data_IF_414006687836
#
_entry.id   IF_414006687836
#
_cell.length_a   1.000
_cell.length_b   1.000
_cell.length_c   1.000
_cell.angle_alpha   90.00
_cell.angle_beta   90.00
_cell.angle_gamma   90.00
#
_symmetry.space_group_name_H-M   'P 1'
#
loop_
_entity.id
_entity.type
_entity.pdbx_description
1 polymer ?
#
# COMPACT_ATOMS: atom_id res chain seq x y z
N UNK A 1 -1.47 25.40 -14.82
CA UNK A 1 -0.69 24.48 -15.85
C UNK A 1 -0.19 23.24 -14.82
N UNK A 2 -0.60 22.54 -14.79
CA UNK A 2 -0.60 21.05 -14.84
C UNK A 2 0.86 20.21 -15.60
N UNK A 3 1.97 20.68 -14.68
CA UNK A 3 2.87 19.46 -15.83
C UNK A 3 2.64 18.11 -15.35
N UNK A 4 2.37 17.23 -16.45
CA UNK A 4 2.45 16.41 -16.82
C UNK A 4 3.71 15.68 -16.34
N UNK A 5 3.88 15.13 -15.33
CA UNK A 5 5.11 14.17 -15.18
C UNK A 5 5.60 12.87 -16.17
N UNK A 6 6.12 13.31 -17.48
CA UNK A 6 6.41 12.35 -18.22
C UNK A 6 7.09 10.85 -17.15
N UNK A 7 6.15 10.19 -17.56
CA UNK A 7 6.60 8.99 -16.87
C UNK A 7 8.15 8.34 -17.47
N UNK A 8 9.47 8.54 -17.14
CA UNK A 8 10.13 7.92 -17.32
C UNK A 8 10.10 6.46 -17.35
N UNK A 9 10.30 5.67 -17.49
CA UNK A 9 10.47 4.40 -17.80
C UNK A 9 11.82 4.16 -18.38
N UNK A 10 12.86 3.52 -17.85
CA UNK A 10 14.06 3.47 -18.08
C UNK A 10 14.42 2.12 -18.75
N UNK A 11 14.73 2.07 -19.96
CA UNK A 11 14.95 1.34 -20.80
C UNK A 11 15.99 0.72 -20.88
N UNK A 12 15.94 -0.58 -20.68
CA UNK A 12 17.60 -1.55 -20.30
C UNK A 12 18.51 -1.64 -21.93
N UNK A 13 19.75 -1.17 -21.28
CA UNK A 13 20.63 -1.12 -22.49
C UNK A 13 21.21 -2.55 -22.50
N UNK A 14 21.89 -2.67 -23.53
CA UNK A 14 22.56 -3.97 -23.86
C UNK A 14 23.63 -3.79 -23.74
N UNK A 15 24.58 -4.63 -23.10
CA UNK A 15 25.82 -4.68 -22.81
C UNK A 15 26.13 -5.72 -23.42
N UNK A 16 27.04 -6.96 -22.92
CA UNK A 16 27.62 -8.10 -23.77
C UNK A 16 26.07 -8.58 -23.88
N UNK A 17 26.73 -9.92 -24.76
CA UNK A 17 25.79 -10.58 -25.60
C UNK A 17 25.10 -11.18 -24.44
N UNK A 18 23.75 -10.84 -24.17
CA UNK A 18 22.93 -11.35 -22.95
C UNK A 18 22.40 -10.78 -21.68
N UNK A 19 23.62 -9.71 -21.52
CA UNK A 19 23.89 -8.93 -20.23
C UNK A 19 23.32 -7.75 -21.07
N UNK A 20 22.46 -7.15 -19.66
CA UNK A 20 21.12 -5.62 -19.93
C UNK A 20 21.76 -5.24 -18.59
N UNK A 21 22.40 -3.80 -18.89
CA UNK A 21 22.75 -2.66 -17.49
C UNK A 21 20.92 -2.26 -17.42
N UNK A 22 20.46 -2.07 -16.66
CA UNK A 22 19.32 -1.35 -15.79
C UNK A 22 18.80 0.39 -16.60
N UNK A 23 17.89 0.15 -16.86
CA UNK A 23 17.97 1.39 -17.67
C UNK A 23 17.73 2.74 -16.98
N UNK A 24 17.93 2.59 -15.12
CA UNK A 24 18.36 3.51 -14.22
C UNK A 24 19.54 3.75 -13.94
N UNK A 25 20.15 3.66 -14.88
CA UNK A 25 21.38 3.63 -15.10
C UNK A 25 22.17 4.29 -16.38
N UNK A 26 22.50 5.41 -16.73
CA UNK A 26 22.33 6.31 -18.08
C UNK A 26 24.11 5.88 -18.01
N UNK A 27 24.58 6.38 -16.99
CA UNK A 27 26.23 6.69 -17.39
C UNK A 27 26.69 5.70 -16.09
N UNK A 28 27.95 5.80 -16.38
CA UNK A 28 28.79 5.25 -15.15
C UNK A 28 29.06 5.46 -13.83
N UNK A 29 29.03 6.74 -13.89
CA UNK A 29 29.35 7.89 -12.58
C UNK A 29 27.75 8.60 -11.98
N UNK A 30 26.58 7.95 -12.39
CA UNK A 30 25.19 8.11 -12.01
C UNK A 30 24.75 7.38 -10.77
N UNK A 31 24.83 8.55 -9.52
CA UNK A 31 24.49 7.46 -8.71
C UNK A 31 22.64 7.06 -8.42
N UNK A 32 22.12 6.23 -8.60
CA UNK A 32 20.51 5.79 -9.10
C UNK A 32 20.30 6.94 -7.37
N UNK A 33 20.45 6.80 -6.87
CA UNK A 33 19.90 6.84 -5.46
C UNK A 33 19.70 8.17 -5.00
N UNK A 34 20.45 9.21 -6.06
CA UNK A 34 20.91 10.48 -5.76
C UNK A 34 19.54 10.96 -6.81
N UNK A 35 19.43 10.64 -7.49
CA UNK A 35 18.42 10.84 -8.50
C UNK A 35 16.71 10.79 -8.28
N UNK A 36 16.50 9.44 -7.94
CA UNK A 36 15.34 8.73 -7.61
C UNK A 36 14.67 9.48 -5.90
N UNK A 37 15.81 9.20 -5.02
CA UNK A 37 15.22 10.00 -3.83
C UNK A 37 15.78 11.02 -3.30
N UNK A 38 15.07 12.30 -3.91
CA UNK A 38 15.61 13.58 -3.16
C UNK A 38 15.72 14.05 -1.78
N UNK A 39 17.15 14.52 -0.88
CA UNK A 39 16.98 14.75 0.37
C UNK A 39 17.95 13.02 0.58
N UNK A 40 18.30 12.00 0.14
CA UNK A 40 19.36 11.28 0.54
C UNK A 40 20.80 11.36 -0.31
N UNK A 41 21.47 11.81 0.80
CA UNK A 41 23.34 12.22 0.09
C UNK A 41 24.10 11.14 0.48
N UNK A 42 23.59 10.71 1.17
CA UNK A 42 24.53 9.28 1.18
C UNK A 42 23.95 7.84 1.14
N UNK A 43 24.40 6.49 1.00
CA UNK A 43 24.04 4.93 1.12
C UNK A 43 23.91 5.06 2.84
N UNK A 44 24.02 5.84 4.20
CA UNK A 44 23.84 5.99 5.35
C UNK A 44 22.57 6.01 5.43
N UNK A 45 21.90 7.38 4.58
CA UNK A 45 20.51 8.24 4.68
C UNK A 45 20.00 7.45 3.96
N UNK A 46 20.16 6.26 3.09
CA UNK A 46 19.05 5.52 2.38
C UNK A 46 18.85 4.21 3.68
N UNK A 47 19.81 3.95 3.81
CA UNK A 47 19.84 2.68 4.82
C UNK A 47 19.07 3.54 6.13
N UNK A 48 19.53 4.43 6.83
CA UNK A 48 17.95 5.08 7.98
C UNK A 48 16.74 5.14 7.42
N UNK A 49 16.30 5.39 5.90
CA UNK A 49 14.91 5.59 5.52
C UNK A 49 14.90 4.57 5.36
N UNK A 50 15.55 3.26 5.41
CA UNK A 50 14.93 1.90 5.14
C UNK A 50 14.34 1.36 6.49
N UNK A 51 15.44 1.45 7.53
CA UNK A 51 15.14 0.96 9.00
C UNK A 51 13.78 1.81 9.14
N UNK A 52 13.71 2.65 9.19
CA UNK A 52 12.50 3.22 9.43
C UNK A 52 11.23 3.27 8.83
N UNK A 53 11.11 2.74 7.27
CA UNK A 53 9.95 2.18 6.96
C UNK A 53 9.91 0.62 7.47
N UNK A 54 10.65 0.36 7.65
CA UNK A 54 10.83 -1.13 8.64
C UNK A 54 10.50 -0.95 9.71
N UNK A 55 10.97 -0.43 10.49
CA UNK A 55 9.88 0.03 11.84
C UNK A 55 8.81 0.47 11.74
N UNK A 56 8.45 1.29 11.03
CA UNK A 56 6.98 1.56 10.85
C UNK A 56 6.00 0.42 10.22
N UNK A 57 6.63 -0.44 9.71
CA UNK A 57 6.07 -1.57 9.14
C UNK A 57 5.92 -3.01 10.40
N UNK A 58 6.58 -2.94 11.36
CA UNK A 58 6.52 -4.06 12.40
C UNK A 58 5.58 -3.22 13.32
N UNK A 59 5.10 -2.44 13.43
CA UNK A 59 4.13 -1.41 14.18
C UNK A 59 2.98 -1.75 13.89
N UNK A 60 2.52 -1.70 12.11
CA UNK A 60 1.11 -1.89 11.55
C UNK A 60 1.53 -3.57 11.35
N UNK A 61 2.43 -4.23 11.67
CA UNK A 61 2.34 -5.77 11.66
C UNK A 61 1.64 -6.44 12.74
N UNK A 62 2.38 -5.99 13.65
CA UNK A 62 1.71 -6.11 15.40
C UNK A 62 0.25 -5.98 15.50
N UNK A 63 -0.16 -4.56 15.20
CA UNK A 63 -1.95 -4.00 14.98
C UNK A 63 -2.30 -5.01 14.15
N UNK A 64 -2.12 -5.74 12.90
CA UNK A 64 -2.50 -7.07 12.68
C UNK A 64 -2.91 -7.69 13.10
N UNK A 65 -1.73 -8.36 13.54
CA UNK A 65 -2.14 -10.11 14.23
C UNK A 65 -2.73 -9.36 15.71
N UNK A 66 -2.88 -8.29 16.45
CA UNK A 66 -3.24 -8.16 17.76
C UNK A 66 -4.36 -7.10 17.85
N UNK A 67 -4.91 -6.97 17.00
CA UNK A 67 -6.30 -5.73 17.11
C UNK A 67 -6.95 -6.47 15.91
N UNK A 68 -6.54 -6.87 15.11
CA UNK A 68 -7.40 -7.40 13.81
C UNK A 68 -7.10 -8.66 13.32
N UNK A 69 -6.52 -9.26 14.47
CA UNK A 69 -6.76 -11.12 14.64
C UNK A 69 -6.07 -11.68 13.16
N UNK A 70 -5.68 -10.52 12.32
CA UNK A 70 -5.04 -11.50 11.15
C UNK A 70 -4.56 -12.93 11.30
N UNK A 71 -4.38 -13.85 10.06
CA UNK A 71 -3.77 -15.27 10.51
C UNK A 71 -2.92 -15.32 9.25
N UNK A 72 -1.53 -16.14 9.56
CA UNK A 72 -0.93 -16.44 8.15
C UNK A 72 -1.79 -17.03 7.05
N UNK A 73 -1.88 -16.51 5.97
CA UNK A 73 -2.78 -16.99 4.52
C UNK A 73 -4.07 -16.03 4.90
N UNK A 74 -4.60 -15.11 5.26
CA UNK A 74 -5.54 -14.33 5.51
C UNK A 74 -5.76 -13.31 4.60
N UNK A 75 -6.04 -12.48 3.80
CA UNK A 75 -6.02 -11.46 3.20
C UNK A 75 -6.77 -10.11 3.60
N UNK A 76 -5.97 -9.00 3.41
CA UNK A 76 -6.27 -7.63 3.58
C UNK A 76 -6.54 -7.14 2.47
N UNK A 77 -7.67 -6.62 2.04
CA UNK A 77 -7.73 -5.04 0.85
C UNK A 77 -6.51 -3.98 1.03
N UNK A 78 -6.24 -3.56 0.04
CA UNK A 78 -5.74 -2.48 0.20
C UNK A 78 -5.85 -1.13 -0.82
N UNK A 79 -7.22 -0.28 -0.41
CA UNK A 79 -7.45 0.70 -1.33
C UNK A 79 -7.18 1.85 -1.45
N UNK A 80 -6.10 2.12 -1.84
CA UNK A 80 -5.01 3.41 -2.14
C UNK A 80 -4.43 3.26 -3.24
N UNK A 81 -4.09 4.74 -3.50
CA UNK A 81 -3.15 5.48 -4.85
C UNK A 81 -1.67 4.62 -4.10
N UNK A 82 -1.03 4.88 -5.28
CA UNK A 82 1.09 4.79 -4.90
C UNK A 82 1.46 5.93 -3.99
N UNK A 83 1.67 5.17 -2.43
CA UNK A 83 1.98 5.94 -1.28
C UNK A 83 2.85 5.37 -0.61
N UNK A 84 3.87 6.00 0.37
CA UNK A 84 4.64 5.43 1.13
C UNK A 84 4.07 4.67 1.81
N UNK A 85 2.69 4.84 2.78
CA UNK A 85 1.76 4.29 3.51
C UNK A 85 1.04 3.04 2.96
N UNK A 86 1.51 2.65 1.83
CA UNK A 86 0.53 1.56 0.79
C UNK A 86 1.57 0.65 1.45
N UNK A 87 3.07 1.37 0.78
CA UNK A 87 4.36 0.15 1.30
C UNK A 87 4.19 -0.45 2.26
N UNK A 88 4.52 0.87 3.16
CA UNK A 88 4.41 0.29 4.84
C UNK A 88 3.40 -1.18 5.18
N UNK A 89 2.03 -0.62 4.91
CA UNK A 89 0.99 -1.86 5.24
C UNK A 89 1.45 -2.75 4.59
N UNK A 90 1.78 -3.22 3.04
CA UNK A 90 2.52 -4.37 2.28
C UNK A 90 3.24 -5.13 2.93
N UNK A 91 4.57 -4.33 3.48
CA UNK A 91 5.46 -4.58 4.37
C UNK A 91 5.32 -5.46 5.57
N UNK A 92 3.99 -5.12 6.06
CA UNK A 92 3.60 -5.25 7.31
C UNK A 92 2.63 -6.78 7.34
N UNK A 93 2.01 -7.02 6.33
CA UNK A 93 1.07 -7.70 5.83
C UNK A 93 2.28 -9.62 5.60
N UNK A 94 3.74 -8.63 4.33
CA UNK A 94 4.34 -9.66 4.05
C UNK A 94 5.03 -10.08 4.98
N UNK A 95 5.72 -9.57 6.08
CA UNK A 95 5.98 -9.37 7.61
C UNK A 95 5.79 -11.16 8.49
N UNK A 96 4.08 -11.15 8.31
CA UNK A 96 3.23 -11.55 8.98
C UNK A 96 2.68 -13.28 8.13
N UNK A 97 3.29 -12.72 7.28
CA UNK A 97 2.13 -14.39 6.07
C UNK A 97 1.01 -13.66 5.44
N UNK A 98 0.68 -12.56 5.53
CA UNK A 98 -0.88 -11.80 5.14
C UNK A 98 -1.36 -11.85 3.66
N UNK A 99 -1.96 -12.07 3.68
CA UNK A 99 -2.19 -11.87 1.75
C UNK A 99 -2.49 -10.45 1.09
N UNK A 100 -1.79 -9.65 0.44
CA UNK A 100 -2.13 -8.39 -0.07
C UNK A 100 -2.86 -8.76 -1.51
N UNK A 101 -4.26 -8.07 -1.52
CA UNK A 101 -5.29 -7.70 -2.28
C UNK A 101 -5.25 -6.32 -2.39
N UNK A 102 -4.48 -5.79 -3.58
CA UNK A 102 -4.33 -4.41 -4.04
C UNK A 102 -6.28 -3.83 -4.30
N UNK A 103 -6.63 -2.67 -4.11
CA UNK A 103 -7.78 -2.78 -4.95
C UNK A 103 -7.68 -1.03 -5.30
N UNK A 104 -7.92 -0.85 -6.74
CA UNK A 104 -7.35 0.32 -7.95
C UNK A 104 -8.19 1.47 -8.20
N UNK A 105 -8.58 2.61 -7.60
CA UNK A 105 -9.21 3.84 -8.19
C UNK A 105 -9.84 3.50 -9.28
N UNK A 106 -9.33 3.22 -10.59
CA UNK A 106 -10.06 2.90 -11.50
C UNK A 106 -10.82 2.07 -11.86
N UNK A 107 -11.23 1.46 -11.13
CA UNK A 107 -12.22 -0.03 -11.44
C UNK A 107 -13.54 0.62 -10.87
N UNK A 108 -13.99 1.66 -9.78
CA UNK A 108 -14.51 2.12 -9.19
C UNK A 108 -15.00 0.91 -7.95
N UNK A 109 -16.35 1.52 -7.22
CA UNK A 109 -16.41 1.66 -5.70
C UNK A 109 -17.11 -0.21 -5.77
N UNK A 110 -17.79 -0.69 -6.95
CA UNK A 110 -18.71 -1.68 -7.29
C UNK A 110 -17.48 -2.94 -7.43
N UNK A 111 -16.62 -2.66 -8.16
CA UNK A 111 -15.62 -3.50 -8.36
C UNK A 111 -14.49 -3.90 -6.95
N UNK A 112 -14.75 -2.85 -6.60
CA UNK A 112 -13.62 -3.10 -5.42
C UNK A 112 -14.52 -4.21 -4.31
N UNK A 113 -16.08 -3.87 -4.07
CA UNK A 113 -16.69 -4.46 -3.39
C UNK A 113 -16.87 -5.82 -3.60
N UNK A 114 -16.74 -6.16 -5.33
CA UNK A 114 -17.15 -7.41 -5.72
C UNK A 114 -15.88 -8.52 -5.16
N UNK A 115 -14.37 -7.43 -5.51
CA UNK A 115 -13.34 -8.11 -5.34
C UNK A 115 -13.11 -8.53 -3.62
N UNK A 116 -13.64 -7.97 -2.99
CA UNK A 116 -13.55 -7.71 -1.47
C UNK A 116 -14.42 -9.21 -0.99
N UNK A 117 -15.49 -9.15 -1.70
CA UNK A 117 -16.53 -10.20 -1.71
C UNK A 117 -15.76 -11.68 -1.85
N UNK A 118 -15.17 -11.88 -3.24
CA UNK A 118 -14.82 -12.67 -3.77
C UNK A 118 -13.35 -13.48 -3.47
N UNK A 119 -13.07 -12.13 -2.41
CA UNK A 119 -11.42 -12.34 -2.02
C UNK A 119 -11.86 -12.80 -0.21
N UNK A 120 -12.86 -12.90 -0.05
CA UNK A 120 -12.91 -12.97 1.52
C UNK A 120 -12.26 -12.27 2.64
N UNK A 121 -12.08 -10.76 2.24
CA UNK A 121 -11.61 -9.88 2.94
C UNK A 121 -12.15 -9.42 4.43
N UNK A 122 -11.91 -9.89 5.58
CA UNK A 122 -12.01 -8.93 6.64
C UNK A 122 -11.63 -8.16 6.74
N UNK A 123 -10.48 -7.46 6.09
CA UNK A 123 -9.83 -6.20 6.63
C UNK A 123 -9.60 -5.18 5.40
N UNK A 124 -9.80 -4.06 5.15
CA UNK A 124 -9.48 -2.92 4.60
C UNK A 124 -8.71 -2.06 4.56
N UNK A 125 -7.49 -2.02 4.22
CA UNK A 125 -6.86 -0.45 4.47
C UNK A 125 -7.48 0.26 3.45
N UNK A 126 -7.68 1.76 3.65
CA UNK A 126 -8.13 3.08 2.85
C UNK A 126 -7.32 4.13 2.63
N UNK A 127 -6.96 5.41 1.78
CA UNK A 127 -6.38 6.19 1.86
C UNK A 127 -7.19 7.82 2.14
N UNK A 128 -8.60 7.18 2.05
CA UNK A 128 -9.49 8.60 1.62
C UNK A 128 -10.76 8.27 2.39
N UNK A 129 -11.32 9.12 3.26
CA UNK A 129 -12.56 8.76 4.02
C UNK A 129 -13.85 8.47 2.83
N UNK A 130 -13.96 9.05 1.54
CA UNK A 130 -14.35 9.13 0.46
C UNK A 130 -14.90 7.15 -0.05
N UNK A 131 -13.36 6.60 0.04
CA UNK A 131 -13.32 5.09 -0.10
C UNK A 131 -14.09 4.13 0.67
N UNK A 132 -13.91 4.79 2.22
CA UNK A 132 -14.12 4.07 3.34
C UNK A 132 -15.92 4.39 3.41
N UNK A 133 -16.60 5.12 3.23
CA UNK A 133 -17.96 5.66 2.82
C UNK A 133 -18.35 4.39 1.66
N UNK A 134 -17.77 4.78 0.70
CA UNK A 134 -18.14 3.74 -0.09
C UNK A 134 -18.57 2.38 -0.01
N UNK A 135 -17.24 2.13 0.32
CA UNK A 135 -17.53 0.36 0.84
C UNK A 135 -18.24 0.26 2.07
N UNK A 136 -18.51 1.15 3.18
CA UNK A 136 -19.40 1.11 4.18
C UNK A 136 -20.78 1.16 3.39
N UNK A 137 -21.00 1.92 2.31
CA UNK A 137 -22.54 1.84 1.68
C UNK A 137 -23.16 0.45 1.03
N UNK A 138 -22.04 -0.50 0.81
CA UNK A 138 -22.01 -1.60 0.21
C UNK A 138 -21.65 -2.85 0.96
N UNK A 139 -21.49 -2.82 2.32
CA UNK A 139 -21.25 -3.84 3.53
C UNK A 139 -22.42 -4.81 3.40
N UNK A 140 -23.80 -5.03 2.18
CA UNK A 140 -24.35 -6.74 2.27
C UNK A 140 -23.56 -7.01 1.20
N UNK A 141 -23.05 -6.70 0.36
CA UNK A 141 -22.33 -7.58 -0.77
C UNK A 141 -21.25 -8.25 -0.32
N UNK A 142 -20.66 -7.53 1.17
CA UNK A 142 -19.27 -7.97 1.89
C UNK A 142 -19.25 -8.35 3.02
N UNK A 143 -19.85 -9.20 3.50
CA UNK A 143 -20.98 -10.36 4.81
C UNK A 143 -19.20 -10.73 5.45
N UNK A 144 -18.09 -11.07 4.95
CA UNK A 144 -16.68 -11.11 5.60
C UNK A 144 -16.35 -9.79 5.97
N UNK A 145 -16.24 -8.63 5.56
CA UNK A 145 -15.89 -7.19 5.95
C UNK A 145 -16.09 -7.03 7.32
N UNK A 146 -15.66 -6.77 8.20
CA UNK A 146 -15.65 -6.59 9.59
C UNK A 146 -14.98 -5.03 9.96
N UNK A 147 -13.40 -4.24 9.39
CA UNK A 147 -12.87 -3.52 9.68
C UNK A 147 -12.39 -2.69 8.32
N UNK A 148 -12.94 -1.86 8.47
CA UNK A 148 -11.90 -0.48 7.52
C UNK A 148 -11.21 0.07 8.02
N UNK A 149 -9.89 0.41 7.50
CA UNK A 149 -8.72 1.25 8.88
C UNK A 149 -8.59 2.24 7.56
N UNK A 150 -8.07 3.80 8.16
CA UNK A 150 -7.69 4.29 7.27
C UNK A 150 -6.15 5.01 7.45
N UNK A 151 -5.52 5.06 6.62
CA UNK A 151 -3.96 5.83 6.66
C UNK A 151 -3.81 7.68 6.56
N UNK A 152 -4.58 8.05 6.24
CA UNK A 152 -5.09 9.29 6.73
C UNK A 152 -5.24 10.27 7.49
N UNK A 153 -4.87 10.91 8.44
CA UNK A 153 -4.85 11.81 9.72
C UNK A 153 -6.16 12.85 9.13
N UNK A 154 -7.65 12.02 9.57
CA UNK A 154 -8.51 12.75 9.20
C UNK A 154 -8.77 13.59 11.28
N UNK A 155 -9.51 14.65 11.26
CA UNK A 155 -10.07 14.93 12.61
C UNK A 155 -11.24 13.68 13.19
N UNK A 156 -10.92 13.00 13.79
CA UNK A 156 -11.31 12.34 14.71
C UNK A 156 -12.61 12.31 15.09
N UNK A 157 -13.08 13.82 15.53
CA UNK A 157 -14.04 13.85 15.66
C UNK A 157 -15.64 13.60 15.23
N UNK A 158 -15.45 12.71 14.11
CA UNK A 158 -16.78 12.61 13.07
C UNK A 158 -16.47 11.09 12.93
N UNK A 159 -15.85 10.51 13.66
CA UNK A 159 -15.59 8.97 13.15
C UNK A 159 -16.10 8.00 14.42
N UNK A 160 -16.83 7.94 14.21
CA UNK A 160 -17.73 6.85 15.19
C UNK A 160 -17.08 5.63 15.07
N UNK A 161 -16.84 4.82 16.32
CA UNK A 161 -15.86 3.61 16.10
C UNK A 161 -17.28 2.58 15.28
N UNK A 162 -17.06 2.26 13.94
CA UNK A 162 -18.19 1.48 13.50
C UNK A 162 -17.56 0.40 13.57
N UNK A 163 -17.62 -0.63 14.69
CA UNK A 163 -17.79 -2.09 14.66
C UNK A 163 -18.75 -2.17 13.51
N UNK A 164 -18.72 -2.63 12.04
CA UNK A 164 -19.73 -3.61 11.46
C UNK A 164 -20.48 -4.68 12.87
N UNK A 165 -21.53 -4.57 12.66
CA UNK A 165 -22.61 -5.36 13.84
C UNK A 165 -21.88 -7.11 13.52
N UNK A 166 -21.50 -7.52 13.65
CA UNK A 166 -21.19 -9.41 14.10
C UNK A 166 -22.88 -9.61 13.85
N UNK A 167 -22.74 -10.45 12.79
CA UNK A 167 -23.80 -10.83 12.64
C UNK A 167 -23.45 -12.35 12.85
#
# INVERSE_FOLDING_TARGET
MQRRTEIFIPRCYKGESGVYKSGLLTDEDENVIMDLYPGIDTLWDAFNRGMKILQDSQNVASALIGDFELKPGDRIGIYSQNRPEWLICALACIQQSIVVVPLYDTLGADAAAFIVSAADISVVIVDKMTKARSLASKKNAMVALKTIVMVEKHDVSEVEEVRLPLV
#
